data_IF_013308149028
#
_entry.id   IF_013308149028
#
_cell.length_a   1.000
_cell.length_b   1.000
_cell.length_c   1.000
_cell.angle_alpha   90.00
_cell.angle_beta   90.00
_cell.angle_gamma   90.00
#
_symmetry.space_group_name_H-M   'P 1'
#
loop_
_entity.id
_entity.type
_entity.pdbx_description
1 polymer ?
#
# COMPACT_ATOMS: atom_id res chain seq x y z
N UNK A 1 -5.43 -2.07 7.49
CA UNK A 1 -3.69 -1.45 7.75
C UNK A 1 -3.65 -1.36 9.43
N UNK A 2 -4.65 -0.93 10.15
CA UNK A 2 -5.36 -0.83 11.36
C UNK A 2 -4.36 -2.58 12.13
N UNK A 3 -4.97 -2.90 11.62
CA UNK A 3 -4.82 -4.27 12.36
C UNK A 3 -3.11 -4.91 12.91
N UNK A 4 -2.80 -5.01 11.55
CA UNK A 4 -1.20 -5.27 11.26
C UNK A 4 -0.49 -4.56 12.14
N UNK A 5 -0.79 -3.31 12.23
CA UNK A 5 -0.04 -2.02 13.20
C UNK A 5 -0.42 -2.38 14.45
N UNK A 6 -1.84 -2.73 15.02
CA UNK A 6 -1.50 -2.89 16.10
C UNK A 6 -0.81 -4.00 16.48
N UNK A 7 -0.80 -5.06 15.55
CA UNK A 7 -0.34 -6.65 16.12
C UNK A 7 1.07 -6.08 16.28
N UNK A 8 2.08 -5.94 15.08
CA UNK A 8 3.28 -5.04 14.87
C UNK A 8 3.54 -4.97 16.77
N UNK A 9 2.67 -3.55 17.14
CA UNK A 9 2.85 -2.48 18.12
C UNK A 9 3.09 -3.80 19.58
N UNK A 10 2.28 -4.13 19.49
CA UNK A 10 2.20 -5.25 20.96
C UNK A 10 2.85 -6.28 20.93
N UNK A 11 3.53 -7.01 19.43
CA UNK A 11 4.74 -8.03 19.55
C UNK A 11 5.58 -7.60 19.54
N UNK A 12 5.94 -6.40 19.36
CA UNK A 12 7.36 -5.63 19.66
C UNK A 12 7.68 -5.08 20.70
N UNK A 13 9.42 -5.07 21.07
CA UNK A 13 10.07 -4.32 22.26
C UNK A 13 10.13 -2.66 21.78
N UNK A 14 10.60 -2.07 23.05
CA UNK A 14 9.92 -0.35 22.67
C UNK A 14 11.00 -0.16 21.83
N UNK A 15 12.26 -0.95 22.01
CA UNK A 15 13.67 -0.64 21.38
C UNK A 15 13.21 -0.80 19.51
N UNK A 16 12.35 -1.40 19.46
CA UNK A 16 12.15 -2.48 18.02
C UNK A 16 10.87 -1.56 17.60
N UNK A 17 9.87 -1.39 17.97
CA UNK A 17 8.63 -0.95 17.59
C UNK A 17 8.59 0.23 16.34
N UNK A 18 9.28 1.05 16.44
CA UNK A 18 9.74 2.01 15.62
C UNK A 18 10.53 1.37 14.05
N UNK A 19 11.17 0.95 14.11
CA UNK A 19 11.37 0.14 12.90
C UNK A 19 10.55 -1.03 12.44
N UNK A 20 9.57 -1.97 13.20
CA UNK A 20 8.90 -2.56 13.12
C UNK A 20 7.76 -2.14 12.06
N UNK A 21 7.24 -1.01 12.48
CA UNK A 21 6.28 -0.22 12.29
C UNK A 21 6.61 0.82 10.96
N UNK A 22 7.44 0.85 11.03
CA UNK A 22 8.33 1.50 9.62
C UNK A 22 8.27 0.09 8.63
N UNK A 23 8.69 -1.03 8.81
CA UNK A 23 8.92 -2.00 7.85
C UNK A 23 7.30 -2.25 7.25
N UNK A 24 6.12 -2.14 8.60
CA UNK A 24 4.87 -2.60 7.71
C UNK A 24 4.49 -1.58 6.61
N UNK A 25 4.86 -0.43 7.35
CA UNK A 25 4.10 1.06 6.75
C UNK A 25 5.15 0.76 5.26
N UNK A 26 6.18 0.53 5.28
CA UNK A 26 7.22 0.62 3.73
C UNK A 26 6.01 -0.85 3.35
N UNK A 27 6.44 -1.48 3.61
CA UNK A 27 5.49 -2.66 3.10
C UNK A 27 4.27 -2.49 2.02
N UNK A 28 3.53 -1.59 2.72
CA UNK A 28 2.01 -1.41 2.33
C UNK A 28 2.40 -0.08 1.08
N UNK A 29 3.10 0.78 1.65
CA UNK A 29 3.41 1.75 0.36
C UNK A 29 3.89 1.09 -0.77
N UNK A 30 5.00 0.09 -0.74
CA UNK A 30 5.08 -0.36 -1.42
C UNK A 30 4.18 -0.90 -2.62
N UNK A 31 3.50 -1.87 -1.76
CA UNK A 31 2.42 -2.89 -2.63
C UNK A 31 1.45 -1.52 -3.27
N UNK A 32 0.83 -0.84 -2.94
CA UNK A 32 0.11 0.83 -3.30
C UNK A 32 1.00 1.38 -4.52
N UNK A 33 2.28 1.48 -4.33
CA UNK A 33 2.98 1.67 -5.68
C UNK A 33 3.37 1.08 -7.05
N UNK A 34 3.77 -0.27 -6.74
CA UNK A 34 3.91 -1.40 -7.38
C UNK A 34 2.74 -1.91 -7.85
N UNK A 35 1.58 -2.02 -7.18
CA UNK A 35 0.56 -2.59 -7.70
C UNK A 35 -0.08 -2.41 -8.79
N UNK A 36 -0.25 -0.69 -9.32
CA UNK A 36 -1.34 -0.12 -10.62
C UNK A 36 0.32 -0.66 -11.35
N UNK A 37 1.63 -0.78 -11.58
CA UNK A 37 2.52 -0.98 -12.33
C UNK A 37 2.12 -2.60 -12.69
N UNK A 38 1.91 -3.64 -11.81
CA UNK A 38 1.52 -5.18 -12.82
C UNK A 38 0.38 -4.72 -13.71
N UNK A 39 -0.59 -3.68 -13.87
CA UNK A 39 -1.84 -3.45 -15.05
C UNK A 39 -0.91 -3.44 -16.23
N UNK A 40 0.25 -2.72 -16.21
CA UNK A 40 1.11 -2.98 -17.69
C UNK A 40 1.93 -3.58 -17.73
N UNK A 41 2.13 -5.14 -17.27
CA UNK A 41 1.83 -6.44 -17.40
C UNK A 41 0.88 -7.12 -18.39
N UNK A 42 -0.47 -6.69 -18.25
CA UNK A 42 -1.76 -6.97 -18.87
C UNK A 42 -2.43 -6.34 -20.16
N UNK A 43 -1.21 -5.05 -20.23
CA UNK A 43 -1.68 -4.28 -21.40
C UNK A 43 -1.69 -4.74 -22.76
N UNK A 44 -0.28 -5.77 -23.22
CA UNK A 44 -0.65 -6.87 -23.92
C UNK A 44 -2.21 -7.82 -24.53
N UNK A 45 -2.89 -7.99 -23.93
CA UNK A 45 -4.08 -8.72 -23.66
C UNK A 45 -4.96 -8.11 -24.53
N UNK A 46 -5.32 -6.37 -24.33
CA UNK A 46 -5.59 -5.75 -24.87
C UNK A 46 -7.50 -5.40 -24.23
N UNK A 47 -8.25 -4.73 -25.00
CA UNK A 47 -9.59 -5.08 -24.43
C UNK A 47 -9.99 -6.42 -25.16
N UNK A 48 -9.56 -6.80 -25.85
CA UNK A 48 -10.50 -8.24 -27.20
C UNK A 48 -9.66 -9.56 -25.93
N UNK A 49 -8.68 -9.24 -24.98
CA UNK A 49 -8.19 -10.24 -24.03
C UNK A 49 -8.14 -11.93 -24.55
N UNK A 50 -8.11 -13.05 -24.44
CA UNK A 50 -7.96 -14.11 -24.44
C UNK A 50 -8.55 -15.42 -23.67
N UNK A 51 -9.61 -16.20 -24.63
CA UNK A 51 -10.07 -17.10 -24.09
C UNK A 51 -9.14 -18.10 -23.31
N UNK A 52 -9.12 -18.28 -22.10
CA UNK A 52 -8.91 -19.08 -21.01
C UNK A 52 -9.34 -20.57 -20.39
N UNK A 53 -10.47 -20.20 -20.48
CA UNK A 53 -11.43 -20.81 -20.40
C UNK A 53 -12.72 -21.08 -21.31
N UNK A 54 -13.68 -22.07 -21.70
CA UNK A 54 -14.68 -21.94 -22.58
C UNK A 54 -16.21 -20.96 -22.26
N UNK A 55 -16.08 -20.44 -21.05
CA UNK A 55 -16.34 -19.55 -20.24
C UNK A 55 -15.85 -18.41 -20.13
N UNK A 56 -14.94 -18.00 -19.65
CA UNK A 56 -13.98 -17.26 -18.91
C UNK A 56 -12.77 -16.23 -20.17
N UNK A 57 -12.88 -15.01 -20.66
CA UNK A 57 -12.05 -14.22 -21.31
C UNK A 57 -11.74 -13.52 -20.62
N UNK A 58 -10.17 -13.30 -20.58
CA UNK A 58 -9.59 -12.75 -19.55
C UNK A 58 -8.81 -11.65 -20.64
N UNK A 59 -9.40 -10.27 -20.17
CA UNK A 59 -8.85 -9.20 -20.71
C UNK A 59 -8.24 -8.09 -19.87
N UNK A 60 -7.58 -6.85 -20.39
CA UNK A 60 -6.78 -6.05 -19.51
C UNK A 60 -7.75 -5.29 -18.28
N UNK A 61 -9.28 -5.68 -18.25
CA UNK A 61 -9.88 -4.98 -16.81
C UNK A 61 -10.13 -6.14 -15.82
N UNK A 62 -9.78 -7.40 -16.68
CA UNK A 62 -10.22 -8.56 -15.53
C UNK A 62 -9.11 -9.11 -15.00
N UNK A 63 -7.39 -9.54 -15.56
CA UNK A 63 -6.45 -9.84 -14.73
C UNK A 63 -5.85 -9.30 -13.90
N UNK A 64 -5.82 -8.14 -13.43
CA UNK A 64 -5.52 -7.44 -12.33
C UNK A 64 -6.04 -8.08 -11.41
N UNK A 65 -7.71 -8.00 -11.21
CA UNK A 65 -8.46 -8.54 -10.63
C UNK A 65 -7.52 -10.26 -9.71
N UNK A 66 -7.62 -11.16 -11.11
CA UNK A 66 -7.46 -12.40 -10.95
C UNK A 66 -5.68 -12.56 -10.13
N UNK A 67 -5.02 -11.49 -10.68
CA UNK A 67 -3.53 -11.59 -10.13
C UNK A 67 -3.55 -11.16 -9.15
N UNK A 68 -4.46 -10.16 -8.22
CA UNK A 68 -4.56 -9.64 -6.86
C UNK A 68 -5.18 -10.91 -6.04
N UNK A 69 -6.08 -11.59 -6.49
CA UNK A 69 -6.37 -12.87 -5.87
C UNK A 69 -5.49 -14.01 -6.38
N UNK A 70 -4.77 -14.35 -6.76
CA UNK A 70 -3.68 -15.40 -6.56
C UNK A 70 -2.49 -14.48 -5.94
N UNK A 71 -2.10 -13.47 -5.38
CA UNK A 71 -1.38 -12.80 -4.45
C UNK A 71 -1.62 -12.84 -3.14
N UNK A 72 -3.19 -12.75 -2.96
CA UNK A 72 -3.51 -12.90 -1.48
C UNK A 72 -3.63 -14.18 -1.32
N UNK A 73 -3.97 -15.48 -2.13
CA UNK A 73 -3.34 -17.12 -1.82
C UNK A 73 -2.62 -17.11 -1.46
N UNK A 74 -1.42 -16.96 -1.90
CA UNK A 74 -0.43 -16.89 -1.71
C UNK A 74 0.45 -16.11 -0.78
N UNK A 75 -0.51 -15.42 0.15
CA UNK A 75 -0.03 -13.91 1.64
C UNK A 75 -0.94 -14.82 1.94
N UNK A 76 -1.92 -15.71 1.92
CA UNK A 76 -2.15 -16.23 3.08
C UNK A 76 -1.72 -18.03 3.06
N UNK A 77 -1.11 -18.32 1.92
CA UNK A 77 -0.10 -19.90 2.47
C UNK A 77 1.62 -19.13 3.43
N UNK A 78 1.85 -17.96 2.90
CA UNK A 78 2.97 -17.64 3.49
C UNK A 78 2.65 -17.02 5.01
N UNK A 79 1.02 -16.52 5.56
CA UNK A 79 1.19 -16.42 6.44
C UNK A 79 0.56 -17.99 7.65
N UNK A 80 0.11 -19.01 6.77
CA UNK A 80 -0.13 -20.00 7.26
C UNK A 80 1.09 -20.86 7.47
N UNK A 81 2.11 -20.78 6.61
CA UNK A 81 3.45 -21.68 6.66
C UNK A 81 4.30 -21.06 7.81
N UNK A 82 4.85 -19.86 7.88
CA UNK A 82 5.55 -19.39 8.01
C UNK A 82 5.46 -18.00 9.41
N UNK A 83 4.30 -17.87 9.78
CA UNK A 83 3.82 -17.29 10.54
C UNK A 83 3.62 -18.60 11.89
N UNK A 84 4.24 -18.04 12.71
CA UNK A 84 4.60 -18.69 14.23
C UNK A 84 4.19 -17.78 15.56
N UNK A 85 2.82 -17.73 16.26
CA UNK A 85 2.54 -16.90 16.94
C UNK A 85 3.34 -16.79 18.07
N UNK A 86 4.35 -16.09 19.10
CA UNK A 86 4.86 -15.76 19.73
C UNK A 86 4.60 -14.60 20.76
N UNK A 87 3.65 -15.20 21.53
CA UNK A 87 3.15 -14.38 23.12
C UNK A 87 4.29 -13.70 23.95
N UNK A 88 5.36 -13.97 23.64
CA UNK A 88 6.43 -14.12 24.71
C UNK A 88 6.50 -12.52 25.26
N UNK A 89 6.38 -11.79 24.24
CA UNK A 89 6.69 -9.82 24.32
C UNK A 89 5.40 -9.62 24.71
N UNK A 90 4.04 -9.86 24.51
CA UNK A 90 3.18 -9.33 25.10
C UNK A 90 3.08 -9.56 26.53
N UNK A 91 3.07 -11.04 26.86
CA UNK A 91 3.28 -11.08 28.54
C UNK A 91 4.49 -10.12 29.38
N UNK A 92 5.72 -9.80 28.55
CA UNK A 92 6.45 -9.45 29.33
C UNK A 92 7.11 -8.04 29.65
N UNK A 93 5.61 -7.13 28.23
CA UNK A 93 5.60 -5.92 28.24
C UNK A 93 4.39 -5.44 29.27
N UNK A 94 2.87 -6.50 29.39
CA UNK A 94 2.10 -6.16 30.53
C UNK A 94 2.53 -6.35 31.62
N UNK A 95 3.76 -6.93 31.83
CA UNK A 95 4.50 -6.73 33.53
C UNK A 95 5.08 -5.95 33.41
N UNK A 96 5.42 -4.92 32.26
CA UNK A 96 6.23 -3.55 32.78
C UNK A 96 5.29 -2.46 32.96
N UNK A 97 4.56 -2.50 32.17
CA UNK A 97 3.69 -0.97 32.34
C UNK A 97 2.90 -0.69 33.88
N UNK A 98 4.19 -0.28 34.61
CA UNK A 98 3.80 0.33 35.93
C UNK A 98 3.17 2.12 35.50
N UNK A 99 3.97 2.70 34.57
CA UNK A 99 3.48 3.98 34.35
C UNK A 99 2.76 4.21 33.60
N UNK A 100 2.12 4.98 33.81
CA UNK A 100 0.69 5.76 33.03
C UNK A 100 1.10 6.70 32.40
N UNK A 101 0.81 6.14 31.26
CA UNK A 101 1.05 7.04 29.84
C UNK A 101 0.49 8.61 29.78
N UNK A 102 1.19 10.06 29.50
CA UNK A 102 0.58 11.35 29.80
C UNK A 102 -0.93 10.87 28.95
N UNK A 103 -1.45 11.84 28.99
CA UNK A 103 -3.30 11.74 28.48
C UNK A 103 -2.46 12.41 26.86
N UNK A 104 -3.07 12.15 25.67
CA UNK A 104 -3.09 12.39 24.46
C UNK A 104 -3.25 14.07 24.47
N UNK A 105 -2.79 15.13 24.02
CA UNK A 105 -3.27 16.35 23.47
C UNK A 105 -4.36 16.19 22.20
N UNK A 106 -5.48 16.48 23.09
CA UNK A 106 -7.09 16.30 22.10
C UNK A 106 -6.57 17.39 20.52
N UNK A 107 -5.91 18.32 20.88
CA UNK A 107 -5.70 19.17 19.59
C UNK A 107 -4.40 18.74 18.83
N UNK A 108 -3.46 18.19 19.17
CA UNK A 108 -2.78 17.57 18.49
C UNK A 108 -3.06 16.35 17.75
N UNK A 109 -4.15 15.43 18.54
CA UNK A 109 -4.78 14.06 17.75
C UNK A 109 -5.66 14.76 16.75
N UNK A 110 -6.59 15.89 17.07
CA UNK A 110 -7.33 16.46 16.04
C UNK A 110 -6.58 16.99 14.77
N UNK A 111 -5.52 18.05 14.81
CA UNK A 111 -4.77 17.76 13.94
C UNK A 111 -4.23 16.70 12.76
N UNK A 112 -3.52 15.99 13.48
CA UNK A 112 -3.24 14.75 12.49
C UNK A 112 -4.32 13.99 11.97
N UNK A 113 -5.37 13.44 12.71
CA UNK A 113 -6.53 13.07 11.98
C UNK A 113 -6.90 13.99 10.86
N UNK A 114 -7.16 15.19 11.06
CA UNK A 114 -7.74 16.41 9.76
C UNK A 114 -6.79 15.91 9.18
N UNK A 115 -5.51 16.26 8.97
CA UNK A 115 -4.40 16.38 8.11
C UNK A 115 -4.21 14.79 7.75
N UNK A 116 -4.37 13.83 8.31
CA UNK A 116 -4.99 12.33 7.44
C UNK A 116 -5.88 12.44 6.26
N UNK A 117 -6.96 12.55 7.23
CA UNK A 117 -8.19 12.96 6.35
C UNK A 117 -7.74 13.47 5.22
N UNK A 118 -7.47 14.45 5.18
CA UNK A 118 -7.42 15.81 3.47
C UNK A 118 -6.39 14.42 2.82
N UNK A 119 -4.97 14.34 3.22
CA UNK A 119 -4.31 13.56 2.74
C UNK A 119 -4.86 12.07 1.59
N UNK A 120 -5.92 11.44 2.39
CA UNK A 120 -5.95 10.49 2.12
C UNK A 120 -7.52 10.96 0.56
N UNK A 121 -8.18 11.73 1.24
CA UNK A 121 -9.24 11.89 0.47
C UNK A 121 -8.80 12.25 -0.97
N UNK A 122 -7.77 13.49 -0.64
CA UNK A 122 -7.11 14.32 -2.40
C UNK A 122 -7.08 12.53 -2.82
N UNK A 123 -5.83 11.93 -1.94
CA UNK A 123 -5.28 10.73 -3.22
C UNK A 123 -6.36 9.96 -3.50
N UNK A 124 -7.37 9.75 -2.60
CA UNK A 124 -8.72 8.38 -3.60
C UNK A 124 -9.59 9.20 -4.86
N UNK A 125 -9.67 10.57 -4.43
CA UNK A 125 -10.25 11.12 -5.60
C UNK A 125 -9.76 11.51 -7.00
N UNK A 126 -8.32 11.48 -6.61
CA UNK A 126 -7.34 11.70 -7.71
C UNK A 126 -7.49 10.10 -8.27
N UNK A 127 -7.58 8.90 -7.86
CA UNK A 127 -7.31 7.83 -8.15
C UNK A 127 -8.84 7.29 -8.87
N UNK A 128 -9.65 8.00 -8.27
CA UNK A 128 -11.26 7.53 -8.67
C UNK A 128 -11.85 8.01 -10.23
N UNK A 129 -11.05 9.27 -10.05
CA UNK A 129 -11.35 10.54 -10.98
C UNK A 129 -10.32 10.43 -12.35
N UNK A 130 -9.32 9.82 -12.09
CA UNK A 130 -7.88 9.82 -12.89
C UNK A 130 -8.50 9.36 -14.21
N UNK A 131 -8.73 8.17 -13.96
CA UNK A 131 -9.17 7.45 -15.52
C UNK A 131 -10.54 8.41 -16.29
N UNK A 132 -11.24 8.81 -15.73
CA UNK A 132 -12.53 9.00 -16.01
C UNK A 132 -12.30 10.98 -17.01
N UNK A 133 -11.09 11.52 -16.00
CA UNK A 133 -10.80 12.89 -16.92
C UNK A 133 -10.04 12.36 -17.73
N UNK A 134 -9.00 11.54 -17.70
CA UNK A 134 -8.24 11.21 -18.86
C UNK A 134 -8.96 10.74 -20.16
N UNK A 135 -10.05 10.09 -20.17
CA UNK A 135 -10.93 9.65 -21.09
C UNK A 135 -11.89 11.30 -21.72
N UNK A 136 -12.11 11.95 -20.59
CA UNK A 136 -12.48 12.90 -21.40
C UNK A 136 -11.80 14.47 -21.85
N UNK A 137 -11.03 14.66 -21.09
CA UNK A 137 -10.07 15.66 -21.38
C UNK A 137 -9.16 15.39 -22.76
N UNK A 138 -8.41 14.17 -22.94
CA UNK A 138 -7.72 13.46 -23.80
C UNK A 138 -8.64 12.56 -25.25
N UNK A 139 -9.93 12.59 -24.68
CA UNK A 139 -10.99 11.55 -25.80
C UNK A 139 -9.77 9.89 -25.84
N UNK A 140 -9.36 9.60 -24.78
CA UNK A 140 -8.70 8.21 -24.55
C UNK A 140 -9.64 7.35 -24.79
N UNK A 141 -9.41 5.84 -25.47
CA UNK A 141 -10.48 5.29 -25.20
C UNK A 141 -9.92 4.35 -23.68
N UNK A 142 -10.50 3.59 -23.65
CA UNK A 142 -10.63 2.81 -21.97
C UNK A 142 -9.43 1.99 -21.56
N UNK A 143 -8.81 1.85 -22.80
CA UNK A 143 -7.59 0.63 -22.46
C UNK A 143 -6.61 1.96 -21.91
N UNK A 144 -6.36 2.91 -23.37
CA UNK A 144 -5.10 4.16 -23.62
C UNK A 144 -5.55 4.40 -21.27
N UNK A 145 -6.47 5.14 -21.44
CA UNK A 145 -6.72 5.64 -19.99
C UNK A 145 -6.24 4.89 -19.25
N UNK A 146 -6.31 3.91 -18.76
CA UNK A 146 -6.34 2.55 -17.93
C UNK A 146 -4.44 2.21 -17.48
N UNK A 147 -3.83 2.53 -19.37
CA UNK A 147 -2.04 2.65 -19.68
C UNK A 147 -1.47 3.24 -19.03
N UNK A 148 -2.35 5.04 -19.11
CA UNK A 148 -1.97 6.06 -18.59
C UNK A 148 -1.92 6.17 -17.37
N UNK A 149 -2.68 5.97 -16.63
CA UNK A 149 -2.92 5.88 -15.35
C UNK A 149 -1.82 5.38 -14.55
N UNK A 150 -2.06 4.07 -15.13
CA UNK A 150 -1.24 3.13 -14.52
C UNK A 150 0.55 3.06 -14.67
N UNK A 151 0.77 4.02 -15.64
CA UNK A 151 2.24 4.80 -16.25
C UNK A 151 2.52 5.55 -15.15
N UNK A 152 1.64 6.81 -14.86
CA UNK A 152 1.43 8.14 -14.35
C UNK A 152 1.74 7.41 -13.17
N UNK A 153 0.77 6.29 -12.25
CA UNK A 153 1.21 5.92 -10.68
C UNK A 153 2.79 5.59 -10.71
N UNK A 154 3.58 4.34 -11.64
CA UNK A 154 4.46 3.99 -11.82
C UNK A 154 5.64 4.76 -11.54
N UNK A 155 5.90 6.03 -12.87
CA UNK A 155 6.30 7.16 -12.38
C UNK A 155 6.47 7.97 -11.18
N UNK A 156 5.62 8.38 -10.62
CA UNK A 156 5.38 9.05 -9.43
C UNK A 156 6.19 7.73 -8.19
N UNK A 157 5.89 6.92 -8.43
CA UNK A 157 6.66 6.13 -7.76
C UNK A 157 8.02 5.44 -7.97
N UNK A 158 9.02 5.45 -9.23
CA UNK A 158 9.91 5.85 -9.21
C UNK A 158 10.51 6.86 -8.42
N UNK A 159 10.00 8.05 -9.15
CA UNK A 159 10.67 9.22 -7.96
C UNK A 159 10.31 8.93 -6.60
N UNK A 160 9.50 8.55 -5.92
CA UNK A 160 9.36 8.71 -4.79
C UNK A 160 9.97 7.71 -3.99
N UNK A 161 10.55 6.33 -4.69
CA UNK A 161 11.40 5.41 -4.79
C UNK A 161 12.89 6.07 -4.73
N UNK A 162 13.26 7.00 -5.76
CA UNK A 162 14.58 7.93 -6.00
C UNK A 162 14.78 9.05 -4.78
N UNK A 163 13.67 9.68 -4.52
CA UNK A 163 14.00 10.50 -3.36
C UNK A 163 13.85 9.58 -1.92
N UNK A 164 13.34 8.67 -1.51
CA UNK A 164 13.73 7.89 -0.92
C UNK A 164 15.43 7.65 -0.68
N UNK A 165 15.60 7.02 -1.51
CA UNK A 165 17.21 6.31 -1.96
C UNK A 165 18.16 7.62 -1.80
N UNK A 166 18.04 8.77 -2.32
CA UNK A 166 18.63 10.19 -2.04
C UNK A 166 18.74 10.58 -0.20
N UNK A 167 17.64 10.34 0.34
CA UNK A 167 17.57 10.80 1.57
C UNK A 167 18.15 9.88 2.48
N UNK A 168 18.59 8.44 2.40
CA UNK A 168 19.03 7.64 2.81
C UNK A 168 20.56 7.27 2.57
N UNK A 169 21.14 7.44 1.08
CA UNK A 169 22.57 7.73 0.93
C UNK A 169 22.99 9.19 1.58
N UNK A 170 22.20 10.57 1.27
CA UNK A 170 23.28 11.67 1.15
C UNK A 170 22.59 12.04 2.21
N UNK A 171 22.41 11.68 3.71
CA UNK A 171 22.03 11.87 5.00
C UNK A 171 21.02 13.02 5.51
N UNK A 172 20.08 13.38 4.06
CA UNK A 172 19.21 14.82 4.49
C UNK A 172 18.87 15.39 6.24
N UNK A 173 19.10 13.96 7.21
CA UNK A 173 18.41 14.36 8.57
C UNK A 173 19.21 15.42 9.46
N UNK A 174 20.38 16.31 8.82
CA UNK A 174 21.41 16.71 9.80
C UNK A 174 20.56 18.02 8.49
N UNK A 175 19.48 18.53 9.60
CA UNK A 175 19.59 19.96 9.51
C UNK A 175 18.53 20.06 10.77
#
# INVERSE_FOLDING_TARGET
MSLLRAYVSTSSSKSDRSRAIACVSGGIASGTLIGPAFQLFFTPLGPDGVWVLPFYRLNIYNSPALFSFLMNIVGFLVMYFAFEERYDVLKADAAKVTKKLPHPSIIAVLVCVSTRFVQIFATTTIETLGSAFSMLMFSFNKEEAVTVNATAHLIAGIIGATLYFLFIFFNLSSW
#
